data_IF_923048947227
#
_entry.id   IF_923048947227
#
_cell.length_a   1.000
_cell.length_b   1.000
_cell.length_c   1.000
_cell.angle_alpha   90.00
_cell.angle_beta   90.00
_cell.angle_gamma   90.00
#
_symmetry.space_group_name_H-M   'P 1'
#
loop_
_entity.id
_entity.type
_entity.pdbx_description
1 polymer ?
#
# COMPACT_ATOMS: atom_id res chain seq x y z
N UNK A 1 46.75 20.38 4.16
CA UNK A 1 46.43 19.31 5.25
C UNK A 1 47.94 17.90 5.31
N UNK A 2 48.42 17.98 6.18
CA UNK A 2 49.37 16.86 6.01
C UNK A 2 48.31 15.38 5.86
N UNK A 3 49.24 14.68 5.00
CA UNK A 3 48.71 12.98 4.58
C UNK A 3 48.22 12.79 5.75
N UNK A 4 48.54 12.42 6.75
CA UNK A 4 48.68 11.44 7.80
C UNK A 4 47.52 12.42 8.94
N UNK A 5 47.69 13.45 8.81
CA UNK A 5 46.46 14.18 9.42
C UNK A 5 45.41 13.71 9.06
N UNK A 6 44.85 14.00 7.38
CA UNK A 6 43.73 13.46 6.87
C UNK A 6 43.15 12.18 7.15
N UNK A 7 44.59 11.13 7.18
CA UNK A 7 43.63 10.07 7.57
C UNK A 7 43.62 9.71 9.43
N UNK A 8 43.78 10.77 9.60
CA UNK A 8 43.79 10.23 11.33
C UNK A 8 42.44 11.23 11.35
N UNK A 9 41.94 11.64 11.00
CA UNK A 9 40.43 12.40 10.70
C UNK A 9 39.31 11.56 10.01
N UNK A 10 39.96 11.41 8.91
CA UNK A 10 38.83 9.91 8.48
C UNK A 10 38.50 9.43 9.61
N UNK A 11 39.54 8.27 10.16
CA UNK A 11 39.46 7.02 10.64
C UNK A 11 38.60 7.82 12.30
N UNK A 12 38.62 9.11 12.27
CA UNK A 12 37.95 9.37 13.79
C UNK A 12 36.95 9.43 13.34
N UNK A 13 36.51 10.01 12.55
CA UNK A 13 35.36 10.53 11.80
C UNK A 13 34.37 9.21 11.34
N UNK A 14 34.90 8.40 11.03
CA UNK A 14 33.91 6.94 10.78
C UNK A 14 33.66 6.67 12.05
N UNK A 15 35.00 6.12 13.29
CA UNK A 15 34.63 5.84 14.55
C UNK A 15 33.66 6.47 15.08
N UNK A 16 33.55 8.00 15.06
CA UNK A 16 32.01 8.35 15.98
C UNK A 16 31.25 8.17 14.85
N UNK A 17 30.90 8.18 13.93
CA UNK A 17 29.88 7.85 13.29
C UNK A 17 29.19 6.02 13.65
N UNK A 18 30.13 5.21 13.18
CA UNK A 18 29.56 3.69 13.39
C UNK A 18 29.39 3.72 15.20
N UNK A 19 30.11 4.04 16.04
CA UNK A 19 29.83 3.73 17.32
C UNK A 19 28.86 4.76 17.73
N UNK A 20 29.25 6.04 17.15
CA UNK A 20 27.69 6.89 17.97
C UNK A 20 26.27 6.71 17.72
N UNK A 21 26.34 5.74 16.55
CA UNK A 21 25.27 5.67 16.04
C UNK A 21 24.37 4.04 16.45
N UNK A 22 25.68 3.53 16.91
CA UNK A 22 25.51 2.31 17.45
C UNK A 22 24.90 2.44 19.10
N UNK A 23 25.91 3.52 19.68
CA UNK A 23 25.52 3.85 20.49
C UNK A 23 24.10 4.38 21.35
N UNK A 24 23.78 5.24 20.28
CA UNK A 24 22.22 5.56 19.87
C UNK A 24 21.20 4.32 20.01
N UNK A 25 21.56 3.55 18.81
CA UNK A 25 20.91 2.73 18.76
C UNK A 25 20.21 1.70 19.55
N UNK A 26 21.23 1.33 20.42
CA UNK A 26 21.40 0.66 21.51
C UNK A 26 20.83 1.52 23.07
N UNK A 27 20.94 2.65 23.13
CA UNK A 27 20.29 3.25 24.08
C UNK A 27 18.92 3.99 23.74
N UNK A 28 18.58 4.04 23.03
CA UNK A 28 16.94 4.55 22.64
C UNK A 28 16.32 3.47 22.93
N UNK A 29 15.02 4.18 23.36
CA UNK A 29 13.67 3.11 23.33
C UNK A 29 13.28 2.17 22.31
N UNK A 30 12.98 1.60 22.17
CA UNK A 30 12.50 1.00 20.71
C UNK A 30 11.42 0.99 20.33
N UNK A 31 11.02 1.43 19.09
CA UNK A 31 9.78 2.08 18.64
C UNK A 31 8.82 0.81 18.36
N UNK A 32 7.23 0.63 18.56
CA UNK A 32 6.55 -0.06 18.35
C UNK A 32 5.79 -0.25 17.13
N UNK A 33 5.86 0.99 16.27
CA UNK A 33 5.24 1.16 15.12
C UNK A 33 5.71 2.31 14.05
N UNK A 34 5.53 1.93 13.26
CA UNK A 34 6.42 3.28 11.86
C UNK A 34 5.21 3.63 11.57
N UNK A 35 4.72 4.89 11.68
CA UNK A 35 3.57 5.53 11.21
C UNK A 35 3.93 5.74 9.75
N UNK A 36 5.37 5.85 9.25
CA UNK A 36 4.94 6.08 8.03
C UNK A 36 5.14 5.42 7.00
N UNK A 37 5.43 3.70 7.54
CA UNK A 37 5.08 2.68 6.95
C UNK A 37 4.08 1.84 7.54
N UNK A 38 3.32 1.94 8.02
CA UNK A 38 2.06 1.63 9.37
C UNK A 38 2.01 0.19 9.57
N UNK A 39 3.09 0.18 9.80
CA UNK A 39 3.94 -1.42 10.01
C UNK A 39 4.32 -1.43 11.76
N UNK A 40 4.07 -2.59 12.11
CA UNK A 40 4.45 -3.14 13.59
C UNK A 40 6.14 -2.88 13.17
N UNK A 41 7.24 -2.68 13.99
CA UNK A 41 8.19 -2.53 14.00
C UNK A 41 8.85 -3.92 14.57
N UNK A 42 10.11 -4.54 14.28
CA UNK A 42 10.83 -5.24 14.91
C UNK A 42 11.24 -5.42 16.64
N UNK A 43 10.99 -6.38 17.17
CA UNK A 43 11.74 -6.03 18.37
C UNK A 43 13.13 -6.70 19.16
N UNK A 44 13.48 -6.55 19.61
CA UNK A 44 14.89 -7.27 19.95
C UNK A 44 14.43 -8.77 20.45
N UNK A 45 15.14 -9.63 19.43
CA UNK A 45 14.61 -11.16 19.69
C UNK A 45 15.20 -11.82 20.78
N UNK A 46 14.34 -12.55 21.19
CA UNK A 46 15.04 -13.43 22.07
C UNK A 46 15.91 -14.22 22.23
N UNK A 47 17.27 -14.54 22.88
CA UNK A 47 17.98 -14.83 22.70
C UNK A 47 18.02 -16.64 23.05
N UNK A 48 18.15 -17.80 21.82
CA UNK A 48 17.50 -18.86 22.11
C UNK A 48 18.54 -19.85 21.47
N UNK A 49 19.15 -20.80 22.05
CA UNK A 49 20.18 -21.68 21.49
C UNK A 49 19.35 -22.11 19.99
N UNK A 50 18.35 -22.76 19.96
CA UNK A 50 17.41 -23.47 19.04
C UNK A 50 17.80 -21.90 17.84
N UNK A 51 17.45 -21.21 17.77
CA UNK A 51 17.42 -20.02 16.78
C UNK A 51 18.92 -19.24 16.53
N UNK A 52 19.20 -19.43 17.64
CA UNK A 52 21.07 -19.04 17.05
C UNK A 52 21.74 -20.08 16.52
N UNK A 53 21.66 -21.23 16.79
CA UNK A 53 22.07 -22.54 15.56
C UNK A 53 21.64 -22.77 14.20
N UNK A 54 20.45 -22.24 14.30
CA UNK A 54 19.89 -22.18 12.94
C UNK A 54 20.06 -21.06 12.18
N UNK A 55 20.96 -20.14 13.03
CA UNK A 55 20.91 -18.64 11.92
C UNK A 55 19.81 -17.79 12.62
N UNK A 56 18.50 -18.50 12.65
CA UNK A 56 17.51 -17.07 12.75
C UNK A 56 17.08 -15.93 13.87
N UNK A 57 18.38 -16.40 14.88
CA UNK A 57 18.74 -14.87 15.62
C UNK A 57 19.07 -14.09 15.13
N UNK A 58 20.39 -14.50 14.00
CA UNK A 58 20.82 -13.38 13.09
C UNK A 58 20.24 -12.82 12.71
N UNK A 59 19.44 -13.20 11.96
CA UNK A 59 17.99 -13.01 10.95
C UNK A 59 17.06 -12.08 11.46
N UNK A 60 16.65 -12.24 12.56
CA UNK A 60 15.68 -11.90 13.48
C UNK A 60 16.46 -9.86 13.95
N UNK A 61 17.00 -10.47 14.79
CA UNK A 61 18.47 -9.14 14.48
C UNK A 61 18.77 -8.59 14.10
N UNK A 62 18.83 -8.54 12.87
CA UNK A 62 19.08 -7.53 11.57
C UNK A 62 17.84 -7.12 11.42
N UNK A 63 16.45 -7.63 11.32
CA UNK A 63 15.89 -6.63 11.44
C UNK A 63 15.14 -6.11 12.25
N UNK A 64 15.61 -5.85 13.13
CA UNK A 64 15.86 -5.18 14.61
C UNK A 64 16.17 -4.14 14.28
N UNK A 65 17.48 -4.53 13.88
CA UNK A 65 18.97 -3.38 14.02
C UNK A 65 18.33 -2.52 12.96
N UNK A 66 17.44 -3.12 11.84
CA UNK A 66 17.47 -2.22 10.65
C UNK A 66 15.96 -1.06 10.91
N UNK A 67 14.99 -1.88 11.87
CA UNK A 67 13.71 -1.48 11.93
C UNK A 67 14.11 -0.43 13.20
N UNK A 68 14.92 -0.62 14.13
CA UNK A 68 15.14 0.47 15.55
C UNK A 68 16.43 1.56 15.05
N UNK A 69 16.91 1.33 13.84
CA UNK A 69 18.16 2.13 12.98
C UNK A 69 17.80 3.76 13.15
N UNK A 70 18.40 4.63 14.39
CA UNK A 70 18.27 6.29 14.21
C UNK A 70 18.17 6.96 13.16
N UNK A 71 16.87 7.54 12.72
CA UNK A 71 16.90 8.43 12.24
C UNK A 71 16.87 7.72 10.85
N UNK A 72 15.89 6.72 11.12
CA UNK A 72 15.73 5.52 10.14
C UNK A 72 14.37 6.13 8.93
N UNK A 73 13.02 7.04 8.89
CA UNK A 73 12.85 7.68 7.87
C UNK A 73 13.79 8.37 7.01
N UNK A 74 14.32 9.22 8.06
CA UNK A 74 15.45 10.02 7.06
C UNK A 74 16.39 9.69 6.24
N UNK A 75 17.23 8.30 6.56
CA UNK A 75 17.78 7.25 5.79
C UNK A 75 17.07 7.23 4.89
N UNK A 76 16.04 6.46 4.76
CA UNK A 76 15.09 6.10 3.82
C UNK A 76 14.52 7.37 2.47
N UNK A 77 14.59 8.24 3.26
CA UNK A 77 14.25 9.65 2.20
C UNK A 77 15.67 10.20 2.09
N UNK A 78 16.44 10.03 2.28
CA UNK A 78 17.81 10.38 1.72
C UNK A 78 18.23 9.05 0.40
N UNK A 79 18.29 7.80 0.74
CA UNK A 79 17.67 6.59 -0.26
C UNK A 79 17.33 7.01 -1.28
N UNK A 80 15.63 7.56 -1.50
CA UNK A 80 14.97 7.76 -2.39
C UNK A 80 15.37 8.94 -3.41
N UNK A 81 15.94 10.04 -2.22
CA UNK A 81 16.22 11.17 -3.31
C UNK A 81 17.52 10.60 -4.08
N UNK A 82 18.49 9.86 -3.42
CA UNK A 82 19.52 9.27 -4.50
C UNK A 82 19.15 8.63 -5.48
N UNK A 83 18.25 7.56 -5.42
CA UNK A 83 17.74 7.00 -6.26
C UNK A 83 17.30 7.94 -7.62
N UNK A 84 16.54 8.68 -7.33
CA UNK A 84 15.84 9.62 -7.79
C UNK A 84 16.60 10.75 -8.82
N UNK A 85 17.65 11.46 -8.05
CA UNK A 85 18.20 12.68 -8.58
C UNK A 85 19.35 12.08 -9.29
N UNK A 86 20.12 11.42 -8.22
CA UNK A 86 21.33 11.07 -8.63
C UNK A 86 21.51 9.73 -9.74
N UNK A 87 20.82 8.53 -9.24
CA UNK A 87 20.92 7.48 -10.33
C UNK A 87 20.00 7.64 -11.02
N UNK A 88 19.01 8.42 -11.36
CA UNK A 88 17.51 9.07 -12.54
C UNK A 88 17.08 7.58 -12.30
N UNK A 89 16.47 7.17 -11.10
CA UNK A 89 15.62 6.11 -11.35
C UNK A 89 14.35 7.00 -11.34
N UNK A 90 13.43 5.93 -11.74
CA UNK A 90 11.62 6.48 -12.41
C UNK A 90 11.12 6.17 -11.06
N UNK A 91 11.43 5.41 -9.92
CA UNK A 91 10.57 4.71 -9.08
C UNK A 91 11.83 4.46 -7.36
N UNK A 92 11.02 4.60 -6.20
CA UNK A 92 11.56 4.14 -4.87
C UNK A 92 11.02 2.86 -4.68
N UNK A 93 11.41 1.80 -4.47
CA UNK A 93 10.45 0.55 -4.40
C UNK A 93 9.24 0.33 -5.09
N UNK A 94 9.35 0.44 -6.15
CA UNK A 94 8.10 0.46 -6.93
C UNK A 94 6.90 1.47 -7.04
N UNK A 95 6.87 2.68 -6.30
CA UNK A 95 6.38 3.73 -6.34
C UNK A 95 6.82 4.74 -7.18
N UNK A 96 6.42 5.37 -7.98
CA UNK A 96 6.72 6.98 -8.11
C UNK A 96 5.82 7.82 -8.02
N UNK A 97 6.45 9.40 -7.86
CA UNK A 97 5.11 10.53 -7.79
C UNK A 97 5.50 11.37 -8.92
N UNK A 98 3.86 11.71 -9.62
CA UNK A 98 3.37 12.26 -10.31
C UNK A 98 2.45 13.47 -9.76
N UNK A 99 2.23 14.57 -10.53
CA UNK A 99 1.36 15.63 -10.17
C UNK A 99 0.44 15.31 -8.47
N UNK A 100 1.24 15.36 -8.10
CA UNK A 100 1.01 15.25 -6.48
C UNK A 100 0.82 13.83 -5.90
N UNK A 101 0.63 13.12 -6.52
CA UNK A 101 0.21 11.39 -6.59
C UNK A 101 1.51 10.42 -6.20
N UNK A 102 1.16 9.94 -5.54
CA UNK A 102 2.01 8.63 -5.41
C UNK A 102 1.59 7.22 -6.02
N UNK A 103 1.64 6.60 -7.20
CA UNK A 103 1.08 5.47 -7.93
C UNK A 103 2.34 4.56 -8.16
N UNK A 104 1.96 3.32 -7.93
CA UNK A 104 2.49 2.21 -8.07
C UNK A 104 3.09 1.52 -9.01
N UNK A 105 4.45 1.66 -10.10
CA UNK A 105 4.50 0.51 -11.15
C UNK A 105 3.79 -0.77 -11.37
N UNK A 106 2.73 -0.86 -12.10
CA UNK A 106 2.38 -1.80 -12.54
C UNK A 106 2.48 -2.47 -13.53
N UNK A 107 3.89 -3.38 -13.94
CA UNK A 107 4.53 -3.64 -15.21
C UNK A 107 5.81 -4.83 -14.94
N UNK A 108 5.91 -5.74 -15.21
CA UNK A 108 4.79 -6.35 -16.49
C UNK A 108 3.81 -6.85 -16.39
N UNK A 109 2.53 -7.17 -16.82
CA UNK A 109 1.73 -7.55 -17.18
C UNK A 109 2.05 -9.13 -16.15
N UNK A 110 1.03 -9.63 -14.89
CA UNK A 110 1.34 -11.46 -14.43
C UNK A 110 0.21 -12.03 -14.77
N UNK A 111 0.67 -12.57 -15.97
CA UNK A 111 -0.50 -13.73 -16.57
C UNK A 111 -0.41 -14.26 -15.29
N UNK A 112 0.20 -15.42 -14.71
CA UNK A 112 -0.34 -16.13 -13.80
C UNK A 112 -0.88 -16.00 -12.32
N UNK A 113 -1.04 -14.65 -11.87
CA UNK A 113 -2.07 -14.04 -10.99
C UNK A 113 -3.40 -13.84 -11.50
N UNK A 114 -3.41 -13.88 -13.03
CA UNK A 114 -4.82 -13.67 -13.29
C UNK A 114 -5.33 -14.99 -13.78
N UNK A 115 -4.03 -15.65 -13.90
CA UNK A 115 -4.98 -17.34 -14.39
C UNK A 115 -5.75 -17.47 -13.09
N UNK A 116 -4.53 -17.29 -11.69
CA UNK A 116 -4.95 -17.64 -10.69
C UNK A 116 -6.32 -17.19 -10.09
N UNK A 117 -6.46 -16.15 -10.13
CA UNK A 117 -7.33 -15.13 -9.70
C UNK A 117 -9.21 -16.18 -10.07
N UNK A 118 -9.01 -16.04 -11.58
CA UNK A 118 -10.34 -16.78 -12.67
C UNK A 118 -10.19 -17.83 -11.76
N UNK A 119 -9.39 -18.84 -11.93
CA UNK A 119 -9.41 -20.39 -11.28
C UNK A 119 -10.09 -20.21 -9.35
N UNK A 120 -9.83 -19.21 -8.84
CA UNK A 120 -10.59 -19.02 -7.42
C UNK A 120 -11.94 -18.43 -7.52
N UNK A 121 -12.28 -17.58 -8.93
CA UNK A 121 -13.46 -17.62 -9.02
C UNK A 121 -14.41 -18.31 -9.39
N UNK A 122 -13.86 -18.77 -10.50
CA UNK A 122 -14.38 -20.50 -11.16
C UNK A 122 -14.85 -21.13 -9.83
N UNK A 123 -13.97 -21.59 -9.03
CA UNK A 123 -14.03 -22.42 -8.06
C UNK A 123 -15.44 -22.01 -7.04
N UNK A 124 -15.13 -20.64 -6.95
CA UNK A 124 -16.20 -20.01 -5.56
C UNK A 124 -17.80 -20.46 -6.51
N UNK A 125 -18.12 -20.10 -7.84
CA UNK A 125 -19.07 -20.00 -8.32
C UNK A 125 -19.36 -21.68 -8.44
N UNK A 126 -18.68 -22.24 -8.89
CA UNK A 126 -18.87 -23.44 -9.12
C UNK A 126 -19.46 -24.37 -7.70
N UNK A 127 -19.09 -24.16 -6.49
CA UNK A 127 -19.05 -25.09 -5.44
C UNK A 127 -20.41 -24.11 -4.58
N UNK A 128 -20.69 -22.69 -4.67
CA UNK A 128 -21.36 -21.85 -3.90
C UNK A 128 -22.77 -21.27 -4.85
N UNK A 129 -22.40 -20.86 -5.88
CA UNK A 129 -22.96 -20.39 -6.37
C UNK A 129 -23.90 -20.65 -7.83
N UNK A 130 -23.25 -21.88 -8.52
CA UNK A 130 -23.90 -21.83 -9.94
C UNK A 130 -25.14 -22.94 -9.66
N UNK A 131 -25.77 -23.73 -8.56
CA UNK A 131 -26.85 -24.32 -8.17
C UNK A 131 -27.75 -23.27 -7.35
N UNK A 132 -27.73 -22.08 -7.01
CA UNK A 132 -28.29 -21.30 -6.58
C UNK A 132 -28.87 -20.30 -7.24
N UNK A 133 -28.37 -20.30 -8.33
CA UNK A 133 -28.88 -19.62 -9.56
C UNK A 133 -28.41 -18.54 -9.78
N UNK A 134 -27.47 -17.79 -8.73
CA UNK A 134 -27.07 -16.31 -8.29
C UNK A 134 -26.56 -15.46 -9.34
N UNK A 135 -26.48 -14.44 -9.94
CA UNK A 135 -25.85 -13.74 -10.97
C UNK A 135 -24.78 -13.16 -10.48
N UNK A 136 -23.53 -13.05 -11.30
CA UNK A 136 -22.39 -13.10 -10.62
C UNK A 136 -22.07 -11.50 -12.00
N UNK A 137 -21.10 -10.94 -11.23
CA UNK A 137 -21.20 -9.52 -11.69
C UNK A 137 -19.40 -9.35 -11.19
N UNK A 138 -18.74 -9.05 -12.64
CA UNK A 138 -17.15 -8.64 -12.13
C UNK A 138 -16.49 -6.86 -12.78
N UNK A 139 -16.08 -6.55 -11.95
CA UNK A 139 -15.58 -5.21 -12.42
C UNK A 139 -13.88 -5.08 -11.97
N UNK A 140 -13.01 -4.65 -13.06
CA UNK A 140 -11.70 -4.31 -12.59
C UNK A 140 -12.13 -2.69 -12.56
N UNK A 141 -11.33 -2.48 -11.02
CA UNK A 141 -11.18 -0.87 -10.36
C UNK A 141 -9.73 -0.51 -11.13
N UNK A 142 -9.52 0.37 -12.11
CA UNK A 142 -8.16 1.12 -12.65
C UNK A 142 -7.43 1.63 -11.45
N UNK A 143 -6.25 1.19 -11.27
CA UNK A 143 -4.87 2.10 -10.15
C UNK A 143 -4.66 2.99 -10.86
N UNK A 144 -3.71 4.27 -9.88
CA UNK A 144 -3.18 5.59 -10.17
C UNK A 144 -2.04 5.63 -11.87
N UNK A 145 -1.97 3.94 -11.88
CA UNK A 145 -0.76 3.99 -12.92
C UNK A 145 -1.77 3.83 -14.28
N UNK A 146 -2.96 3.70 -14.50
CA UNK A 146 -3.66 4.06 -15.60
C UNK A 146 -3.75 4.68 -16.21
N UNK A 147 -4.18 6.56 -14.58
CA UNK A 147 -4.44 7.53 -15.28
C UNK A 147 -2.89 8.12 -15.54
N UNK A 148 -1.74 7.96 -14.82
CA UNK A 148 -0.10 8.48 -15.02
C UNK A 148 0.64 8.13 -15.85
N UNK A 149 0.34 6.94 -15.94
CA UNK A 149 1.72 6.27 -16.47
C UNK A 149 1.92 6.84 -18.28
N UNK A 150 1.10 6.94 -19.31
CA UNK A 150 1.50 6.98 -19.83
C UNK A 150 1.73 8.48 -20.69
N UNK A 151 0.84 9.23 -20.29
CA UNK A 151 1.65 10.50 -20.38
C UNK A 151 2.64 11.32 -20.04
N UNK A 152 3.22 10.37 -18.79
CA UNK A 152 4.36 10.92 -18.38
C UNK A 152 5.36 9.82 -18.01
N UNK A 153 5.20 8.93 -19.12
CA UNK A 153 6.18 7.80 -19.55
C UNK A 153 6.80 6.89 -18.92
N UNK A 154 6.29 6.48 -17.87
CA UNK A 154 6.12 5.16 -16.96
C UNK A 154 5.64 4.14 -17.62
N UNK A 155 6.24 3.03 -17.59
CA UNK A 155 5.72 2.02 -17.97
C UNK A 155 4.51 1.48 -17.12
N UNK A 156 3.48 0.72 -18.12
CA UNK A 156 2.20 0.36 -17.54
C UNK A 156 1.59 -1.27 -18.20
N UNK A 157 1.20 -1.75 -17.31
CA UNK A 157 0.72 -2.92 -18.04
C UNK A 157 -0.91 -2.72 -19.27
N UNK A 158 -0.64 -3.02 -20.16
CA UNK A 158 -2.06 -3.19 -21.35
C UNK A 158 -3.27 -3.21 -20.76
N UNK A 159 -4.09 -2.65 -20.14
CA UNK A 159 -5.17 -2.97 -19.56
C UNK A 159 -6.25 -3.72 -20.01
N UNK A 160 -6.18 -2.98 -21.47
CA UNK A 160 -7.32 -3.75 -22.23
C UNK A 160 -6.76 -5.24 -22.68
N UNK A 161 -5.80 -5.64 -22.64
CA UNK A 161 -5.69 -6.92 -22.43
C UNK A 161 -6.09 -7.81 -21.27
N UNK A 162 -5.60 -7.12 -20.36
CA UNK A 162 -5.71 -7.24 -18.75
C UNK A 162 -7.00 -8.00 -18.98
N UNK A 163 -8.28 -6.91 -18.77
CA UNK A 163 -9.49 -7.36 -18.68
C UNK A 163 -9.84 -8.34 -19.91
N UNK A 164 -9.65 -8.31 -21.00
CA UNK A 164 -9.95 -9.28 -22.04
C UNK A 164 -9.82 -10.87 -21.41
N UNK A 165 -8.29 -10.95 -20.98
CA UNK A 165 -7.68 -12.31 -20.71
C UNK A 165 -8.61 -12.79 -19.18
N UNK A 166 -9.03 -11.85 -18.58
CA UNK A 166 -9.73 -12.11 -16.89
C UNK A 166 -11.10 -12.12 -17.64
N UNK A 167 -12.08 -11.11 -17.88
CA UNK A 167 -13.48 -12.00 -18.76
C UNK A 167 -13.51 -13.25 -19.64
N UNK A 168 -12.37 -13.84 -20.37
CA UNK A 168 -12.37 -14.60 -21.56
C UNK A 168 -12.41 -16.05 -19.88
N UNK A 169 -11.72 -15.98 -18.97
CA UNK A 169 -11.62 -17.02 -18.07
C UNK A 169 -12.92 -17.19 -17.55
N UNK A 170 -13.43 -15.65 -16.74
CA UNK A 170 -14.91 -15.71 -16.30
C UNK A 170 -16.13 -15.63 -16.89
N UNK A 171 -16.24 -16.47 -17.85
CA UNK A 171 -17.18 -16.46 -19.07
C UNK A 171 -18.85 -16.66 -17.97
N UNK A 172 -18.86 -17.08 -17.03
CA UNK A 172 -19.58 -17.51 -15.42
C UNK A 172 -20.16 -15.92 -15.38
N UNK A 173 -19.01 -14.50 -15.32
CA UNK A 173 -19.74 -13.02 -14.66
C UNK A 173 -20.04 -12.70 -15.65
N UNK A 174 -20.89 -11.56 -15.63
CA UNK A 174 -21.29 -10.36 -16.20
C UNK A 174 -20.24 -9.18 -16.27
N UNK A 175 -18.93 -8.84 -16.85
CA UNK A 175 -18.92 -7.53 -16.58
C UNK A 175 -19.01 -6.28 -16.77
N UNK A 176 -18.79 -5.53 -15.84
CA UNK A 176 -19.41 -4.01 -15.54
C UNK A 176 -17.91 -3.05 -15.91
N UNK A 177 -17.98 -2.01 -16.81
CA UNK A 177 -16.54 -1.53 -17.32
C UNK A 177 -16.68 -0.05 -15.87
N UNK A 178 -15.58 -0.04 -15.21
CA UNK A 178 -15.67 1.09 -14.26
C UNK A 178 -14.19 1.94 -14.62
N UNK A 179 -13.69 1.59 -15.99
CA UNK A 179 -12.41 3.07 -16.75
C UNK A 179 -13.00 4.16 -16.66
N UNK A 180 -14.08 4.30 -17.07
CA UNK A 180 -14.84 5.30 -17.66
C UNK A 180 -15.46 6.18 -16.50
N UNK A 181 -15.58 5.69 -15.41
CA UNK A 181 -16.32 5.31 -14.52
C UNK A 181 -15.60 6.70 -13.41
N UNK A 182 -14.14 6.20 -13.35
CA UNK A 182 -13.66 6.73 -12.34
C UNK A 182 -12.11 7.61 -12.90
N UNK A 183 -11.67 8.50 -12.16
CA UNK A 183 -11.00 9.60 -12.75
C UNK A 183 -9.65 10.04 -11.45
N UNK A 184 -8.22 10.21 -11.67
CA UNK A 184 -7.41 10.46 -10.88
C UNK A 184 -7.68 10.84 -10.03
N UNK A 185 -8.55 12.23 -9.60
CA UNK A 185 -9.43 13.07 -8.57
C UNK A 185 -10.20 11.83 -7.40
N UNK A 186 -10.62 11.02 -7.98
CA UNK A 186 -11.39 9.98 -7.23
C UNK A 186 -10.36 8.93 -6.15
N UNK A 187 -9.27 9.32 -6.36
CA UNK A 187 -8.08 8.51 -5.11
C UNK A 187 -7.15 9.00 -4.41
N UNK A 188 -7.02 8.72 -3.39
CA UNK A 188 -6.12 9.35 -2.46
C UNK A 188 -4.55 9.49 -2.90
N UNK A 189 -4.10 10.73 -2.99
CA UNK A 189 -2.91 11.21 -3.11
C UNK A 189 -1.62 10.56 -2.77
N UNK A 190 -1.82 9.64 -1.89
CA UNK A 190 -0.75 9.02 -0.73
C UNK A 190 -0.96 7.15 -0.67
N UNK A 191 -2.36 6.84 -1.04
CA UNK A 191 -2.94 5.83 -1.01
C UNK A 191 -3.17 5.06 -1.73
N UNK A 192 -3.15 3.52 -1.95
CA UNK A 192 -3.76 2.84 -3.09
C UNK A 192 -4.70 3.05 -3.35
N UNK A 193 -6.14 3.44 -2.51
CA UNK A 193 -7.36 3.17 -2.86
C UNK A 193 -8.05 4.45 -3.06
N UNK A 194 -9.24 4.25 -3.91
CA UNK A 194 -9.80 5.78 -4.03
C UNK A 194 -10.93 6.05 -2.45
N UNK A 195 -10.98 7.35 -2.84
CA UNK A 195 -11.45 8.40 -1.96
C UNK A 195 -13.40 7.80 -1.02
N UNK A 196 -12.99 7.45 -0.31
CA UNK A 196 -14.51 6.95 0.14
C UNK A 196 -15.97 8.00 0.05
N UNK A 197 -15.84 9.35 0.23
CA UNK A 197 -16.85 10.29 -0.38
C UNK A 197 -16.72 10.32 -1.84
N UNK A 198 -16.10 9.24 -3.07
CA UNK A 198 -16.44 9.36 -4.13
C UNK A 198 -17.25 8.50 -4.34
N UNK A 199 -17.21 6.98 -4.02
CA UNK A 199 -18.02 5.98 -3.79
C UNK A 199 -19.26 5.78 -4.25
N UNK A 200 -20.17 6.42 -3.53
CA UNK A 200 -21.60 6.72 -4.17
C UNK A 200 -21.96 6.84 -5.31
N UNK A 201 -20.95 7.48 -6.39
CA UNK A 201 -21.41 7.70 -7.52
C UNK A 201 -21.21 6.49 -8.33
N UNK A 202 -19.73 5.54 -8.12
CA UNK A 202 -19.61 4.59 -8.40
C UNK A 202 -20.75 3.45 -8.07
N UNK A 203 -20.86 2.84 -6.89
CA UNK A 203 -22.12 2.08 -6.28
C UNK A 203 -23.64 2.61 -6.98
N UNK A 204 -23.88 3.86 -7.46
CA UNK A 204 -24.96 4.35 -7.99
C UNK A 204 -24.68 3.40 -9.61
N UNK A 205 -23.61 3.65 -10.14
CA UNK A 205 -23.50 3.18 -11.78
C UNK A 205 -23.42 1.36 -11.55
N UNK A 206 -22.88 0.76 -10.55
CA UNK A 206 -22.51 -0.24 -10.54
C UNK A 206 -24.39 -1.04 -9.75
N UNK A 207 -24.98 -0.19 -9.26
CA UNK A 207 -26.44 -0.87 -9.00
C UNK A 207 -27.07 -0.24 -10.34
N UNK A 208 -27.38 0.18 -11.03
CA UNK A 208 -28.05 0.61 -12.25
C UNK A 208 -27.32 -0.77 -13.28
N UNK A 209 -26.48 -1.01 -13.59
CA UNK A 209 -25.68 -2.16 -13.88
C UNK A 209 -26.63 -3.30 -13.75
N UNK A 210 -26.66 -3.41 -12.56
CA UNK A 210 -26.99 -4.45 -11.82
C UNK A 210 -28.27 -4.65 -11.87
N UNK A 211 -29.14 -3.26 -12.30
CA UNK A 211 -30.91 -3.54 -12.43
C UNK A 211 -31.71 -3.44 -10.67
N UNK A 212 -30.80 -2.49 -10.19
CA UNK A 212 -31.21 -1.97 -8.42
C UNK A 212 -30.76 -0.62 -8.81
N UNK A 213 -31.86 0.02 -7.83
CA UNK A 213 -31.59 1.25 -7.19
C UNK A 213 -31.09 0.90 -5.53
N UNK A 214 -30.12 2.47 -5.21
CA UNK A 214 -29.61 2.65 -4.53
C UNK A 214 -30.24 4.63 -3.88
N UNK A 215 -31.20 4.00 -2.60
CA UNK A 215 -32.14 5.47 -2.06
C UNK A 215 -31.36 5.62 -1.35
N UNK A 216 -30.24 5.26 -0.46
CA UNK A 216 -29.11 5.53 0.50
C UNK A 216 -29.05 7.20 0.25
N UNK A 217 -29.20 8.32 1.33
CA UNK A 217 -28.57 9.86 0.91
C UNK A 217 -27.36 9.46 2.39
N UNK A 218 -26.59 10.31 2.03
CA UNK A 218 -25.08 10.11 2.84
C UNK A 218 -24.52 11.25 2.96
N UNK A 219 -24.41 11.27 4.45
CA UNK A 219 -23.74 12.71 5.00
C UNK A 219 -22.23 12.34 5.15
N UNK A 220 -21.33 13.50 4.27
CA UNK A 220 -19.80 13.53 4.53
C UNK A 220 -19.74 14.00 5.38
N UNK A 221 -18.90 13.05 5.98
CA UNK A 221 -17.83 13.36 7.58
C UNK A 221 -16.55 14.05 7.66
N UNK A 222 -15.92 14.29 7.95
CA UNK A 222 -14.25 14.85 8.18
C UNK A 222 -13.68 14.28 9.34
N UNK A 223 -12.06 14.11 8.52
CA UNK A 223 -11.75 13.11 10.34
C UNK A 223 -10.49 14.50 10.15
N UNK A 224 -10.24 15.08 11.59
CA UNK A 224 -9.57 16.45 11.43
C UNK A 224 -8.23 15.15 12.31
N UNK A 225 -7.61 15.04 11.04
CA UNK A 225 -6.29 14.54 11.33
C UNK A 225 -5.56 14.38 10.09
N UNK A 226 -4.03 14.58 9.57
CA UNK A 226 -3.96 14.66 8.37
C UNK A 226 -3.42 12.82 8.45
N UNK A 227 -3.42 12.48 7.23
CA UNK A 227 -3.47 11.01 6.73
C UNK A 227 -2.92 10.34 5.44
N UNK A 228 -1.63 9.80 5.83
CA UNK A 228 -0.67 8.79 4.75
C UNK A 228 -0.76 7.59 4.61
N UNK A 229 -1.15 7.12 3.27
CA UNK A 229 -1.14 6.12 3.05
C UNK A 229 0.30 5.34 2.98
N UNK A 230 -0.42 3.69 2.39
CA UNK A 230 1.03 3.48 1.64
C UNK A 230 1.67 3.62 0.86
N UNK A 231 1.39 4.39 0.30
CA UNK A 231 2.22 4.78 -1.03
C UNK A 231 3.58 5.83 -0.24
N UNK A 232 2.89 6.45 0.43
CA UNK A 232 3.77 7.62 1.30
C UNK A 232 5.10 7.06 2.01
N UNK A 233 4.84 6.13 2.69
CA UNK A 233 5.56 4.81 3.23
C UNK A 233 6.40 3.95 2.31
N UNK A 234 6.14 3.89 1.26
CA UNK A 234 7.04 2.49 -0.22
C UNK A 234 7.75 4.14 -1.18
N UNK A 235 7.30 4.93 -1.10
CA UNK A 235 7.85 6.56 -2.08
C UNK A 235 8.78 6.75 -0.58
N UNK A 236 9.08 6.90 0.03
CA UNK A 236 9.86 7.78 1.58
C UNK A 236 10.54 8.93 0.97
N UNK A 237 9.27 9.71 0.06
CA UNK A 237 9.47 11.05 0.04
C UNK A 237 8.79 11.91 0.69
N UNK A 238 8.70 13.15 0.84
CA UNK A 238 7.89 14.06 1.10
C UNK A 238 6.55 14.71 0.40
N UNK A 239 5.46 14.08 1.06
CA UNK A 239 4.39 14.34 0.57
C UNK A 239 3.18 15.25 1.43
N UNK A 240 2.49 15.94 0.69
CA UNK A 240 1.39 16.57 1.71
C UNK A 240 0.38 15.35 1.62
N UNK A 241 0.12 15.40 3.05
CA UNK A 241 -0.93 14.27 3.98
C UNK A 241 -2.25 14.46 3.02
N UNK A 242 -3.48 13.36 2.63
CA UNK A 242 -4.14 13.10 2.17
C UNK A 242 -5.58 13.96 3.52
N UNK A 243 -6.70 14.72 3.35
CA UNK A 243 -7.72 14.87 4.02
C UNK A 243 -8.44 13.21 3.70
N UNK A 244 -8.61 12.52 5.00
CA UNK A 244 -9.74 11.53 5.28
C UNK A 244 -10.90 11.63 5.63
N UNK A 245 -12.17 11.73 4.27
CA UNK A 245 -13.41 12.01 4.36
C UNK A 245 -14.12 10.21 4.90
N UNK A 246 -15.37 10.62 5.50
CA UNK A 246 -15.64 9.12 5.46
C UNK A 246 -17.88 9.39 5.20
N UNK A 247 -18.10 8.28 5.38
CA UNK A 247 -19.82 9.16 4.70
C UNK A 247 -20.77 8.40 5.87
N UNK A 248 -21.45 8.78 6.22
CA UNK A 248 -22.27 7.67 7.33
C UNK A 248 -23.93 8.27 6.67
N UNK A 249 -24.82 7.31 6.80
CA UNK A 249 -26.25 7.04 6.69
C UNK A 249 -26.96 6.26 7.42
N UNK A 250 -28.37 6.04 7.72
CA UNK A 250 -29.25 5.60 8.13
C UNK A 250 -28.43 3.92 8.34
N UNK A 251 -28.48 3.38 6.90
CA UNK A 251 -28.51 1.84 6.71
C UNK A 251 -27.07 1.68 7.42
N UNK A 252 -25.92 2.85 6.95
CA UNK A 252 -25.05 2.50 7.91
C UNK A 252 -24.24 2.57 9.34
N UNK A 253 -25.39 3.09 10.11
CA UNK A 253 -25.59 3.52 11.32
C UNK A 253 -25.77 1.88 11.84
N UNK A 254 -26.73 1.19 11.12
CA UNK A 254 -27.21 -0.14 11.34
C UNK A 254 -26.25 -1.22 11.25
N UNK A 255 -25.29 -0.68 10.46
CA UNK A 255 -24.14 -2.09 10.15
C UNK A 255 -23.34 -2.26 11.45
N UNK A 256 -23.49 -3.78 12.05
CA UNK A 256 -22.00 -4.00 12.75
C UNK A 256 -20.72 -4.14 12.23
N UNK A 257 -19.49 -3.36 12.50
CA UNK A 257 -18.26 -3.18 11.97
C UNK A 257 -17.57 -4.52 13.03
N UNK A 258 -16.39 -5.39 12.43
CA UNK A 258 -15.87 -6.42 12.81
C UNK A 258 -14.60 -6.14 12.54
N UNK A 259 -13.50 -5.83 13.12
CA UNK A 259 -11.75 -5.59 13.20
C UNK A 259 -11.43 -7.02 13.41
N UNK A 260 -11.03 -7.63 12.62
CA UNK A 260 -9.91 -8.98 12.52
C UNK A 260 -8.66 -8.22 12.49
N UNK A 261 -8.60 -7.87 13.81
CA UNK A 261 -6.85 -7.85 13.41
C UNK A 261 -6.31 -9.34 13.87
N UNK A 262 -5.34 -10.13 13.18
CA UNK A 262 -4.42 -10.81 13.55
C UNK A 262 -4.53 -11.03 14.43
N UNK A 263 -4.91 -11.59 15.78
CA UNK A 263 -4.84 -12.20 17.17
C UNK A 263 -5.63 -12.06 18.15
N UNK A 264 -6.71 -10.98 18.01
CA UNK A 264 -7.68 -10.57 18.95
C UNK A 264 -8.73 -10.24 18.35
N UNK A 265 -9.88 -11.04 18.32
CA UNK A 265 -11.44 -10.65 18.33
C UNK A 265 -11.78 -9.56 19.12
N UNK A 266 -11.65 -8.50 18.81
CA UNK A 266 -11.88 -7.18 20.54
C UNK A 266 -13.11 -6.50 19.18
N UNK A 267 -14.43 -6.78 19.48
CA UNK A 267 -15.47 -5.95 19.24
C UNK A 267 -15.22 -4.52 19.03
N UNK A 268 -14.69 -3.45 18.92
CA UNK A 268 -14.75 -2.55 18.22
C UNK A 268 -16.57 -1.78 19.08
N UNK A 269 -16.64 -1.49 20.20
CA UNK A 269 -17.83 -0.62 19.84
C UNK A 269 -17.03 0.75 20.45
N UNK A 270 -17.03 1.72 19.22
CA UNK A 270 -17.66 3.40 19.28
C UNK A 270 -17.70 3.66 17.88
#
# INVERSE_FOLDING_TARGET
MNKRIKNIVTVVLLAAFLFGFGAWAALKPADSLSLSERRRLKQLPAVRMDAVLSGKFMSDFEGYALDQFPLRDEWRTLKALNRLYVYRQKDNNGVYIKDGYAAKLEYPMNESSIDHAAERFRYLYENFMADAGARVYLSVIPDKNYFLAETNGYPAIDYEAFVEALREQTDFAQYIDLFGQLTLDDYYRTDSHWRQERLPAVAAYLAREMGVALTDEYTEQVLDRPYYGVYYGYAALPMQPDELRYLTSETLADCTVYCCIYVLITSCRE
#
